data_IF_908374032784
#
_entry.id   IF_908374032784
#
_cell.length_a   1.000
_cell.length_b   1.000
_cell.length_c   1.000
_cell.angle_alpha   90.00
_cell.angle_beta   90.00
_cell.angle_gamma   90.00
#
_symmetry.space_group_name_H-M   'P 1'
#
loop_
_entity.id
_entity.type
_entity.pdbx_description
1 polymer ?
#
# COMPACT_ATOMS: atom_id res chain seq x y z
N UNK A 1 6.31 27.04 -10.92
CA UNK A 1 7.26 28.52 -10.84
C UNK A 1 6.20 29.83 -11.36
N UNK A 2 4.76 29.51 -11.51
CA UNK A 2 4.26 30.71 -11.20
C UNK A 2 3.75 31.06 -9.43
N UNK A 3 4.03 29.95 -8.71
CA UNK A 3 4.45 30.08 -7.22
C UNK A 3 5.28 30.83 -6.86
N UNK A 4 6.44 30.96 -7.30
CA UNK A 4 7.47 31.20 -6.71
C UNK A 4 7.43 33.35 -7.28
N UNK A 5 6.77 33.34 -8.05
CA UNK A 5 6.52 34.85 -8.61
C UNK A 5 5.41 35.39 -7.06
N UNK A 6 4.61 34.54 -6.31
CA UNK A 6 3.76 35.19 -5.54
C UNK A 6 4.32 34.64 -3.93
N UNK A 7 5.54 34.46 -3.96
CA UNK A 7 5.91 34.30 -2.80
C UNK A 7 7.01 35.28 -2.29
N UNK A 8 6.66 35.64 -0.76
CA UNK A 8 7.22 36.60 -0.12
C UNK A 8 7.96 36.01 0.53
N UNK A 9 9.42 36.26 0.97
CA UNK A 9 10.20 37.76 0.85
C UNK A 9 11.30 37.66 -0.32
N UNK A 10 11.55 36.45 -1.13
CA UNK A 10 12.50 36.09 -1.90
C UNK A 10 11.87 35.06 -2.87
N UNK A 11 11.57 35.13 -4.57
CA UNK A 11 11.52 33.83 -4.87
C UNK A 11 12.38 32.83 -4.87
N UNK A 12 13.91 33.05 -4.51
CA UNK A 12 14.55 32.21 -4.74
C UNK A 12 14.77 31.11 -2.90
N UNK A 13 14.26 31.74 -2.41
CA UNK A 13 13.68 30.96 -1.24
C UNK A 13 13.10 29.65 -1.06
N UNK A 14 11.35 29.96 -2.15
CA UNK A 14 10.60 29.02 -3.12
C UNK A 14 11.49 27.58 -3.48
N UNK A 15 12.37 28.42 -4.35
CA UNK A 15 13.74 27.64 -5.27
C UNK A 15 14.18 26.61 -4.67
N UNK A 16 14.82 26.94 -3.81
CA UNK A 16 16.05 26.21 -2.90
C UNK A 16 14.89 25.31 -2.02
N UNK A 17 13.94 25.58 -1.23
CA UNK A 17 12.83 25.21 -0.46
C UNK A 17 12.41 23.83 -1.14
N UNK A 18 11.81 23.75 -2.31
CA UNK A 18 11.57 22.91 -3.70
C UNK A 18 12.93 21.52 -3.69
N UNK A 19 14.05 22.51 -3.86
CA UNK A 19 15.14 21.23 -4.34
C UNK A 19 15.06 20.54 -3.04
N UNK A 20 15.69 21.16 -1.79
CA UNK A 20 15.13 20.73 -0.72
C UNK A 20 14.58 19.68 -0.29
N UNK A 21 13.23 20.54 -0.52
CA UNK A 21 12.29 19.09 -0.44
C UNK A 21 11.35 17.96 -1.28
N UNK A 22 11.79 18.09 -2.42
CA UNK A 22 12.30 17.05 -3.46
C UNK A 22 13.28 15.85 -3.14
N UNK A 23 14.15 16.17 -2.67
CA UNK A 23 15.22 15.56 -2.56
C UNK A 23 15.50 14.86 -1.34
N UNK A 24 14.68 15.46 -0.39
CA UNK A 24 14.57 14.75 1.28
C UNK A 24 13.30 13.49 0.54
N UNK A 25 12.41 13.87 0.00
CA UNK A 25 11.41 13.14 -0.46
C UNK A 25 11.79 12.03 -1.22
N UNK A 26 12.61 11.95 -2.51
CA UNK A 26 13.66 10.94 -2.87
C UNK A 26 14.45 10.15 -2.23
N UNK A 27 14.64 10.77 -1.14
CA UNK A 27 15.93 9.79 -0.22
C UNK A 27 15.12 8.88 0.77
N UNK A 28 13.82 9.27 1.39
CA UNK A 28 12.97 8.69 1.85
C UNK A 28 11.95 7.36 1.18
N UNK A 29 12.33 7.96 0.03
CA UNK A 29 11.30 6.83 -0.86
C UNK A 29 12.64 5.84 -1.55
N UNK A 30 14.00 6.29 -1.91
CA UNK A 30 14.68 4.83 -1.93
C UNK A 30 15.42 4.43 -0.98
N UNK A 31 15.13 4.91 0.25
CA UNK A 31 15.27 3.94 1.23
C UNK A 31 13.96 3.22 2.02
N UNK A 32 13.32 3.69 1.94
CA UNK A 32 12.17 2.86 2.06
C UNK A 32 11.25 1.77 1.30
N UNK A 33 11.49 1.69 -0.12
CA UNK A 33 10.99 0.68 -1.19
C UNK A 33 11.67 -0.65 -0.72
N UNK A 34 13.31 -0.45 -0.83
CA UNK A 34 14.02 -1.59 -0.75
C UNK A 34 13.28 -2.51 0.38
N UNK A 35 13.53 -1.41 1.10
CA UNK A 35 12.68 -2.07 2.92
C UNK A 35 12.12 -2.86 2.93
N UNK A 36 11.05 -2.29 2.44
CA UNK A 36 9.55 -2.91 1.98
C UNK A 36 9.45 -4.33 1.60
N UNK A 37 10.43 -3.69 0.05
CA UNK A 37 10.55 -5.43 -0.85
C UNK A 37 11.15 -6.48 0.26
N UNK A 38 12.02 -6.28 0.86
CA UNK A 38 13.12 -7.31 1.88
C UNK A 38 12.72 -7.62 2.98
N UNK A 39 11.32 -6.69 3.67
CA UNK A 39 10.48 -7.36 4.44
C UNK A 39 9.38 -8.38 3.88
N UNK A 40 8.57 -8.46 3.00
CA UNK A 40 8.01 -9.03 1.91
C UNK A 40 8.33 -10.61 1.27
N UNK A 41 9.80 -10.22 1.10
CA UNK A 41 10.71 -11.67 1.10
C UNK A 41 10.80 -12.28 1.74
N UNK A 42 11.33 -11.58 3.20
CA UNK A 42 11.81 -12.32 4.18
C UNK A 42 10.41 -13.46 5.04
N UNK A 43 9.00 -12.48 4.74
CA UNK A 43 8.02 -13.37 4.54
C UNK A 43 7.82 -14.56 4.10
N UNK A 44 8.59 -15.25 2.76
CA UNK A 44 8.49 -16.40 2.35
C UNK A 44 7.24 -16.49 1.25
N UNK A 45 6.33 -15.67 1.42
CA UNK A 45 4.70 -15.46 0.49
C UNK A 45 5.07 -15.77 -0.52
N UNK A 46 5.93 -15.09 -1.51
CA UNK A 46 6.28 -15.12 -2.83
C UNK A 46 7.22 -15.63 -3.44
N UNK A 47 7.17 -17.03 -3.63
CA UNK A 47 8.93 -17.54 -4.49
C UNK A 47 9.62 -16.71 -5.34
N UNK A 48 8.91 -16.01 -6.10
CA UNK A 48 9.79 -15.11 -6.72
C UNK A 48 10.37 -14.36 -6.41
N UNK A 49 9.92 -13.85 -5.13
CA UNK A 49 10.79 -12.57 -4.13
C UNK A 49 11.73 -12.95 -3.37
N UNK A 50 11.87 -14.52 -3.16
CA UNK A 50 13.23 -14.67 -2.64
C UNK A 50 14.57 -14.35 -3.18
N UNK A 51 14.74 -14.01 -3.95
CA UNK A 51 15.90 -13.35 -4.83
C UNK A 51 16.70 -11.72 -3.65
N UNK A 52 15.18 -11.50 -3.75
CA UNK A 52 15.41 -10.24 -2.38
C UNK A 52 15.84 -10.27 -1.21
N UNK A 53 15.76 -11.23 -0.66
CA UNK A 53 15.91 -11.55 1.16
C UNK A 53 16.95 -11.08 1.37
N UNK A 54 16.97 -10.35 3.05
CA UNK A 54 17.95 -9.81 3.32
C UNK A 54 18.07 -10.33 5.01
N UNK A 55 19.08 -10.04 5.40
CA UNK A 55 18.91 -10.87 7.09
C UNK A 55 18.33 -9.28 7.70
N UNK A 56 18.30 -9.30 8.62
CA UNK A 56 17.96 -8.56 9.68
C UNK A 56 18.77 -7.13 10.18
N UNK A 57 19.08 -6.03 9.84
CA UNK A 57 19.83 -5.23 10.32
C UNK A 57 20.85 -5.43 9.20
N UNK A 58 21.12 -6.09 7.96
CA UNK A 58 21.35 -5.69 7.09
C UNK A 58 20.96 -5.38 5.37
N UNK A 59 21.97 -3.98 5.09
CA UNK A 59 21.13 -3.50 4.34
C UNK A 59 20.81 -4.13 3.01
N UNK A 60 19.46 -4.24 2.19
CA UNK A 60 19.23 -5.04 0.97
C UNK A 60 19.51 -4.75 -0.50
N UNK A 61 20.91 -4.82 -0.69
CA UNK A 61 21.95 -4.68 -1.74
C UNK A 61 21.06 -4.93 -2.96
N UNK A 62 20.33 -5.85 -2.86
CA UNK A 62 19.91 -6.41 -4.45
C UNK A 62 18.12 -5.88 -4.27
N UNK A 63 17.42 -5.42 -3.37
CA UNK A 63 16.35 -4.65 -3.74
C UNK A 63 16.39 -3.04 -3.54
N UNK A 64 17.66 -3.05 -3.10
CA UNK A 64 18.26 -1.61 -3.67
C UNK A 64 18.27 -0.94 -4.87
N UNK A 65 19.25 -2.16 -5.49
CA UNK A 65 19.51 -1.94 -7.17
C UNK A 65 18.49 -1.99 -7.65
N UNK A 66 17.22 -3.13 -7.28
CA UNK A 66 16.09 -3.42 -8.64
C UNK A 66 15.08 -1.73 -8.50
N UNK A 67 14.84 -1.26 -7.13
CA UNK A 67 14.11 -0.06 -6.94
C UNK A 67 15.16 1.26 -7.62
N UNK A 68 16.50 0.99 -7.47
CA UNK A 68 17.39 2.11 -8.32
C UNK A 68 17.03 2.05 -9.64
N UNK A 69 16.78 0.55 -10.46
CA UNK A 69 16.50 0.60 -12.20
C UNK A 69 14.97 0.91 -12.26
N UNK A 70 14.23 0.79 -11.40
CA UNK A 70 12.94 1.04 -11.75
C UNK A 70 12.95 2.86 -11.77
N UNK A 71 13.46 3.53 -10.67
CA UNK A 71 13.77 4.65 -10.34
C UNK A 71 14.76 5.78 -11.57
N UNK A 72 15.31 4.91 -12.47
CA UNK A 72 16.01 4.80 -13.14
C UNK A 72 15.69 5.24 -14.41
N UNK A 73 14.92 4.00 -14.77
CA UNK A 73 13.97 4.09 -15.92
C UNK A 73 12.64 5.35 -16.26
N UNK A 74 11.87 5.33 -14.80
CA UNK A 74 10.77 6.40 -14.63
C UNK A 74 11.79 7.47 -15.57
N UNK A 75 13.29 8.14 -14.46
CA UNK A 75 13.84 9.15 -14.76
C UNK A 75 14.26 9.61 -16.34
N UNK A 76 14.50 8.49 -17.11
CA UNK A 76 14.82 8.34 -18.29
C UNK A 76 13.40 9.21 -19.51
N UNK A 77 11.85 8.81 -19.22
CA UNK A 77 11.31 8.74 -19.98
C UNK A 77 11.03 10.63 -19.52
N UNK A 78 11.61 11.07 -18.27
CA UNK A 78 11.75 12.53 -18.63
C UNK A 78 10.14 13.46 -17.91
N UNK A 79 9.62 12.79 -18.33
CA UNK A 79 7.57 13.24 -18.26
C UNK A 79 6.88 12.97 -16.96
N UNK A 80 6.71 14.22 -15.99
CA UNK A 80 6.16 14.01 -14.38
C UNK A 80 4.31 14.09 -15.02
N UNK A 81 4.16 14.53 -16.15
CA UNK A 81 2.84 14.48 -16.56
C UNK A 81 2.15 13.20 -16.58
N UNK A 82 3.17 12.15 -17.37
CA UNK A 82 3.09 10.63 -17.41
C UNK A 82 2.68 10.07 -16.29
N UNK A 83 4.21 10.26 -15.28
CA UNK A 83 4.80 9.37 -14.43
C UNK A 83 3.39 9.59 -12.77
N UNK A 84 3.00 11.09 -13.02
CA UNK A 84 2.35 11.57 -11.72
C UNK A 84 0.86 10.38 -11.45
N UNK A 85 -0.04 10.15 -12.68
CA UNK A 85 -1.34 9.43 -12.52
C UNK A 85 -1.11 8.11 -12.42
N UNK A 86 0.39 7.40 -12.86
CA UNK A 86 1.06 5.68 -12.29
C UNK A 86 1.25 5.89 -11.45
N UNK A 87 1.95 6.73 -10.23
CA UNK A 87 2.02 6.66 -9.14
C UNK A 87 0.83 6.97 -7.92
N UNK A 88 0.11 7.88 -8.27
CA UNK A 88 -1.55 8.11 -7.51
C UNK A 88 -2.18 6.82 -7.95
N UNK A 89 -2.14 6.18 -8.69
CA UNK A 89 -2.85 4.77 -9.15
C UNK A 89 -2.38 3.62 -7.84
N UNK A 90 -1.00 3.84 -7.99
CA UNK A 90 -0.74 2.25 -7.00
C UNK A 90 -1.18 3.10 -5.66
N UNK A 91 -0.59 4.54 -5.14
CA UNK A 91 -1.11 4.65 -3.99
C UNK A 91 -2.21 4.95 -3.52
N UNK A 92 -3.66 5.23 -4.20
CA UNK A 92 -5.19 4.62 -4.39
C UNK A 92 -5.59 3.17 -4.25
N UNK A 93 -4.52 2.64 -4.74
CA UNK A 93 -4.90 0.66 -4.98
C UNK A 93 -4.29 0.82 -2.97
N UNK A 94 -3.33 0.99 -2.44
CA UNK A 94 -2.81 0.50 -1.20
C UNK A 94 -4.01 1.04 -0.36
N UNK A 95 -4.31 2.60 -0.15
CA UNK A 95 -5.00 3.19 0.36
C UNK A 95 -6.17 2.75 0.65
N UNK A 96 -6.88 2.33 -0.28
CA UNK A 96 -8.32 1.52 -0.86
C UNK A 96 -8.39 0.35 0.36
N UNK A 97 -7.52 -0.50 -0.17
CA UNK A 97 -7.07 -2.18 0.32
C UNK A 97 -6.97 -2.03 1.67
N UNK A 98 -6.29 -1.17 2.44
CA UNK A 98 -6.13 -0.63 3.91
C UNK A 98 -7.09 -0.18 4.45
N UNK A 99 -7.98 0.35 3.84
CA UNK A 99 -9.37 1.10 3.94
C UNK A 99 -10.84 -0.06 4.07
N UNK A 100 -10.42 -0.88 2.88
CA UNK A 100 -11.21 -2.38 2.49
C UNK A 100 -11.13 -3.40 3.77
N UNK A 101 -9.50 -3.86 3.70
CA UNK A 101 -9.26 -4.00 4.95
C UNK A 101 -9.95 -4.29 6.72
N UNK A 102 -9.60 -3.11 7.10
CA UNK A 102 -10.17 -2.42 8.00
C UNK A 102 -11.86 -3.03 8.09
N UNK A 103 -12.08 -2.41 7.08
CA UNK A 103 -14.29 -2.57 7.13
C UNK A 103 -14.05 -3.98 7.40
N UNK A 104 -13.51 -4.51 6.74
CA UNK A 104 -13.82 -6.06 6.59
C UNK A 104 -13.26 -6.99 7.77
N UNK A 105 -13.11 -6.40 8.50
CA UNK A 105 -12.57 -7.04 10.09
C UNK A 105 -13.35 -6.38 11.37
N UNK A 106 -13.74 -4.88 10.93
CA UNK A 106 -14.86 -5.00 11.78
C UNK A 106 -16.05 -5.43 11.27
N UNK A 107 -16.45 -5.48 10.32
CA UNK A 107 -17.82 -6.42 9.68
C UNK A 107 -17.55 -7.56 9.99
N UNK A 108 -16.45 -8.31 9.99
CA UNK A 108 -16.47 -9.82 10.55
C UNK A 108 -15.98 -10.43 11.68
N UNK A 109 -16.44 -9.09 12.69
CA UNK A 109 -15.46 -9.01 14.18
C UNK A 109 -14.77 -10.49 14.41
N UNK A 110 -13.80 -10.06 13.85
CA UNK A 110 -11.99 -10.60 13.55
C UNK A 110 -11.68 -10.86 15.18
N UNK A 111 -11.58 -11.55 15.85
CA UNK A 111 -11.07 -11.75 17.24
C UNK A 111 -9.68 -11.46 17.31
N UNK A 112 -8.53 -10.96 17.01
CA UNK A 112 -7.55 -9.94 16.90
C UNK A 112 -7.85 -8.54 16.60
N UNK A 113 -8.98 -7.93 15.99
CA UNK A 113 -9.18 -6.82 15.76
C UNK A 113 -9.99 -6.07 17.19
N UNK A 114 -9.23 -5.30 17.63
CA UNK A 114 -9.43 -4.16 18.94
C UNK A 114 -9.24 -2.89 18.52
N UNK A 115 -9.64 -1.62 17.51
CA UNK A 115 -9.42 -0.69 17.30
C UNK A 115 -9.67 0.36 18.84
N UNK A 116 -8.45 0.76 19.26
CA UNK A 116 -8.44 0.96 20.76
C UNK A 116 -8.85 3.04 20.36
N UNK A 117 -8.63 3.13 19.04
CA UNK A 117 -8.73 4.84 18.77
C UNK A 117 -10.06 5.25 18.70
N UNK A 118 -10.87 6.46 19.35
CA UNK A 118 -12.07 7.01 19.79
C UNK A 118 -13.07 7.43 18.64
N UNK A 119 -12.10 7.83 17.88
CA UNK A 119 -12.96 7.78 16.18
C UNK A 119 -12.85 6.93 14.92
N UNK A 120 -12.67 6.05 15.51
CA UNK A 120 -12.48 4.66 14.48
C UNK A 120 -14.26 4.46 14.38
N UNK A 121 -15.16 3.94 13.09
CA UNK A 121 -15.58 3.77 12.68
C UNK A 121 -15.81 3.39 11.58
N UNK A 122 -16.42 2.15 11.05
CA UNK A 122 -16.73 1.27 9.89
C UNK A 122 -16.98 2.35 9.07
N UNK A 123 -17.84 3.03 9.30
CA UNK A 123 -18.10 4.06 7.89
C UNK A 123 -16.90 4.68 6.99
N UNK A 124 -16.40 5.53 8.64
CA UNK A 124 -15.18 5.97 7.72
C UNK A 124 -14.45 4.89 6.68
N UNK A 125 -14.36 4.02 6.96
CA UNK A 125 -13.20 2.72 6.53
C UNK A 125 -13.71 2.95 4.97
N UNK A 126 -15.43 2.58 5.10
CA UNK A 126 -15.83 2.01 3.80
C UNK A 126 -16.09 3.08 2.49
N UNK A 127 -16.17 4.27 3.14
CA UNK A 127 -16.38 5.64 2.93
C UNK A 127 -15.26 6.07 2.02
N UNK A 128 -13.94 5.87 2.84
CA UNK A 128 -12.87 6.08 2.20
C UNK A 128 -12.10 4.95 1.41
N UNK A 129 -12.37 3.49 1.54
CA UNK A 129 -12.65 2.13 0.29
C UNK A 129 -13.25 3.10 -1.14
N UNK A 130 -14.26 3.49 -1.11
CA UNK A 130 -15.04 3.68 -1.84
C UNK A 130 -14.97 5.26 -2.80
N UNK A 131 -14.22 5.94 -1.81
CA UNK A 131 -13.52 7.08 -2.29
C UNK A 131 -12.39 6.60 -3.27
N UNK A 132 -11.47 6.23 -2.78
CA UNK A 132 -10.52 5.68 -3.48
C UNK A 132 -10.87 5.10 -4.79
N UNK A 133 -11.67 3.87 -5.12
CA UNK A 133 -12.24 2.98 -6.28
C UNK A 133 -12.97 4.12 -6.91
N UNK A 134 -13.59 5.16 -6.65
CA UNK A 134 -14.28 6.40 -7.50
C UNK A 134 -12.74 6.94 -7.87
N UNK A 135 -11.94 7.56 -6.90
CA UNK A 135 -10.89 8.67 -8.06
C UNK A 135 -9.95 7.42 -9.21
N UNK A 136 -10.12 6.48 -8.61
CA UNK A 136 -9.16 5.17 -9.65
C UNK A 136 -10.57 5.22 -10.91
N UNK A 137 -11.26 5.21 -11.32
CA UNK A 137 -12.19 5.05 -12.22
C UNK A 137 -12.40 6.26 -12.57
N UNK A 138 -12.19 7.51 -12.17
CA UNK A 138 -12.13 8.96 -12.64
C UNK A 138 -10.87 8.98 -13.42
N UNK A 139 -9.70 8.77 -12.88
CA UNK A 139 -8.16 9.38 -13.63
C UNK A 139 -8.35 8.25 -15.02
N UNK A 140 -8.64 6.61 -14.53
CA UNK A 140 -8.35 5.64 -15.47
C UNK A 140 -9.29 4.59 -15.56
N UNK A 141 -10.30 4.70 -16.36
CA UNK A 141 -10.96 2.71 -15.91
C UNK A 141 -10.08 1.63 -16.32
N UNK A 142 -9.43 1.71 -17.31
CA UNK A 142 -8.63 0.42 -17.90
C UNK A 142 -7.52 -0.09 -16.87
N UNK A 143 -6.79 1.26 -16.10
CA UNK A 143 -5.61 0.73 -15.21
C UNK A 143 -6.43 0.52 -13.95
N UNK A 144 -7.40 0.22 -13.77
CA UNK A 144 -8.20 0.54 -12.80
C UNK A 144 -8.82 -1.15 -12.62
N UNK A 145 -9.66 -1.59 -13.54
CA UNK A 145 -9.79 -2.75 -13.59
C UNK A 145 -8.71 -3.92 -13.95
N UNK A 146 -7.22 -3.57 -14.52
CA UNK A 146 -6.11 -4.16 -14.23
C UNK A 146 -5.82 -3.80 -13.15
N UNK A 147 -5.48 -3.06 -12.39
CA UNK A 147 -5.23 -3.40 -10.93
C UNK A 147 -5.41 -3.64 -9.77
N UNK A 148 -7.12 -3.52 -9.87
CA UNK A 148 -8.03 -4.46 -8.82
C UNK A 148 -7.76 -6.45 -9.34
N UNK A 149 -7.55 -6.17 -10.98
CA UNK A 149 -7.44 -7.50 -11.15
C UNK A 149 -6.29 -8.38 -10.44
N UNK A 150 -5.50 -7.45 -10.91
CA UNK A 150 -3.89 -8.33 -9.89
C UNK A 150 -3.55 -8.15 -8.78
N UNK A 151 -4.64 -7.29 -7.93
CA UNK A 151 -4.63 -7.62 -6.62
C UNK A 151 -4.96 -8.81 -5.93
N UNK A 152 -6.17 -8.54 -6.74
CA UNK A 152 -7.48 -9.98 -6.43
C UNK A 152 -6.32 -11.23 -6.95
N UNK A 153 -5.58 -11.16 -7.67
CA UNK A 153 -4.92 -12.28 -8.10
C UNK A 153 -3.86 -12.49 -6.92
N UNK A 154 -3.01 -11.59 -7.02
CA UNK A 154 -2.06 -11.81 -6.01
C UNK A 154 -2.53 -11.91 -4.40
N UNK A 155 -3.56 -11.66 -3.76
CA UNK A 155 -4.87 -11.87 -2.64
C UNK A 155 -5.32 -13.46 -2.98
N UNK A 156 -5.55 -13.96 -3.74
CA UNK A 156 -6.07 -15.51 -4.65
C UNK A 156 -5.11 -16.02 -3.84
N UNK A 157 -3.85 -16.25 -4.50
CA UNK A 157 -2.43 -16.60 -4.86
C UNK A 157 -2.03 -16.46 -3.53
N UNK A 158 -1.92 -16.06 -2.25
CA UNK A 158 -1.49 -15.67 -1.48
C UNK A 158 -2.13 -16.38 -0.47
N UNK A 159 -3.60 -16.75 -0.89
CA UNK A 159 -4.93 -17.29 0.26
C UNK A 159 -4.79 -19.51 -0.01
N UNK A 160 -4.31 -19.48 -1.07
CA UNK A 160 -4.11 -20.51 -1.31
C UNK A 160 -2.71 -21.27 -0.91
N UNK A 161 -1.57 -20.33 -0.82
CA UNK A 161 0.04 -20.68 -0.53
C UNK A 161 -0.01 -19.99 0.97
N UNK A 162 -0.83 -19.33 1.86
CA UNK A 162 -1.02 -19.00 3.15
C UNK A 162 -1.48 -20.21 3.87
N UNK A 163 -2.62 -21.08 3.67
CA UNK A 163 -2.94 -22.29 3.82
C UNK A 163 -1.80 -23.58 4.40
N UNK A 164 -0.13 -23.16 3.57
CA UNK A 164 0.69 -24.18 4.11
C UNK A 164 1.66 -23.70 5.25
N UNK A 165 1.56 -22.37 5.86
CA UNK A 165 2.05 -21.37 6.80
C UNK A 165 1.51 -21.05 7.70
N UNK A 166 1.78 -21.19 9.21
CA UNK A 166 1.60 -21.17 10.45
C UNK A 166 1.30 -19.14 10.62
N UNK A 167 0.60 -18.82 9.72
CA UNK A 167 -0.05 -17.46 9.42
C UNK A 167 -1.47 -17.72 9.41
N UNK A 168 -2.08 -17.73 10.87
CA UNK A 168 -3.19 -17.92 11.28
C UNK A 168 -4.49 -17.12 9.97
N UNK A 169 -5.23 -17.92 9.99
CA UNK A 169 -6.10 -17.99 8.68
C UNK A 169 -7.33 -17.00 9.30
N UNK A 170 -7.66 -15.42 8.93
CA UNK A 170 -8.24 -14.52 9.29
C UNK A 170 -9.55 -14.60 9.16
N UNK A 171 -9.79 -15.34 7.96
CA UNK A 171 -11.30 -16.02 7.72
C UNK A 171 -11.64 -17.05 8.79
N UNK A 172 -11.02 -17.88 8.99
CA UNK A 172 -11.28 -19.21 9.89
C UNK A 172 -11.71 -18.88 11.56
N UNK A 173 -10.97 -17.51 11.79
CA UNK A 173 -10.86 -17.15 12.69
C UNK A 173 -12.40 -16.31 13.24
N UNK A 174 -12.38 -15.61 11.60
CA UNK A 174 -13.62 -15.11 11.85
C UNK A 174 -15.04 -16.13 11.91
N UNK A 175 -15.10 -16.73 10.56
CA UNK A 175 -15.96 -18.34 10.41
C UNK A 175 -16.27 -18.77 12.24
N UNK A 176 -14.82 -19.01 12.50
CA UNK A 176 -15.32 -19.44 14.06
C UNK A 176 -15.78 -18.55 15.15
N UNK A 177 -15.87 -17.04 15.27
CA UNK A 177 -16.42 -16.16 15.95
C UNK A 177 -18.08 -15.98 15.31
N UNK A 178 -18.19 -16.14 14.04
CA UNK A 178 -19.70 -16.14 13.66
C UNK A 178 -20.26 -17.41 14.32
N UNK A 179 -19.76 -18.59 14.00
CA UNK A 179 -20.26 -19.96 14.63
C UNK A 179 -20.70 -19.87 16.11
N UNK A 180 -19.43 -19.01 17.21
CA UNK A 180 -19.59 -18.71 17.91
C UNK A 180 -20.57 -18.37 18.57
N UNK A 181 -20.86 -16.97 17.81
CA UNK A 181 -21.82 -15.80 17.88
C UNK A 181 -23.41 -16.44 17.70
N UNK A 182 -23.39 -17.50 16.63
CA UNK A 182 -24.60 -18.23 16.11
C UNK A 182 -25.00 -19.03 17.26
N UNK A 183 -24.40 -19.86 18.23
CA UNK A 183 -24.41 -20.46 19.17
C UNK A 183 -25.17 -19.92 20.83
N UNK A 184 -24.27 -18.79 20.85
CA UNK A 184 -24.60 -17.79 21.88
C UNK A 184 -25.97 -17.46 21.76
N UNK A 185 -26.68 -17.12 20.59
CA UNK A 185 -27.79 -16.63 20.37
C UNK A 185 -28.89 -17.40 20.37
N UNK A 186 -28.42 -18.73 20.78
CA UNK A 186 -29.12 -19.87 20.39
C UNK A 186 -29.47 -20.49 22.11
N UNK A 187 -28.50 -20.42 22.92
CA UNK A 187 -28.81 -20.36 24.55
C UNK A 187 -29.37 -19.26 25.06
#
# INVERSE_FOLDING_TARGET
MLTATVAWPTPAVVQIGVILSTLGAALQSLTGAPRLLSAIANDDILPILKYFKSPDGVEPHWATLFSLLICAGCVIVGDLDLISPVITMFFLLCYGGVNLSCFLLDLLDAPSWRPRWQFHHWSFSLAGALLCIVIMFLISWSFTIISLALASLIYYYVSIRGKAGDWGDGFKSAYFQLALCSLRSLG
#
